data_IF_150436057645
#
_entry.id   IF_150436057645
#
_cell.length_a   1.000
_cell.length_b   1.000
_cell.length_c   1.000
_cell.angle_alpha   90.00
_cell.angle_beta   90.00
_cell.angle_gamma   90.00
#
_symmetry.space_group_name_H-M   'P 1'
#
loop_
_entity.id
_entity.type
_entity.pdbx_description
1 polymer ?
#
# COMPACT_ATOMS: atom_id res chain seq x y z
N UNK A 1 8.00 22.80 18.88
CA UNK A 1 8.94 22.35 17.62
C UNK A 1 8.63 21.29 16.49
N UNK A 2 7.53 21.62 15.19
CA UNK A 2 7.14 20.52 14.73
C UNK A 2 8.43 20.07 14.26
N UNK A 3 8.48 18.61 14.04
CA UNK A 3 9.57 17.97 13.52
C UNK A 3 8.83 17.63 12.19
N UNK A 4 9.44 18.29 10.83
CA UNK A 4 9.21 17.41 9.87
C UNK A 4 9.86 16.61 9.64
N UNK A 5 9.61 15.12 9.29
CA UNK A 5 9.73 14.11 9.15
C UNK A 5 9.73 14.31 7.35
N UNK A 6 10.67 13.52 6.81
CA UNK A 6 11.23 13.60 5.59
C UNK A 6 11.62 12.15 4.94
N UNK A 7 10.82 11.06 4.49
CA UNK A 7 10.70 10.19 3.87
C UNK A 7 12.03 9.83 2.45
N UNK A 8 12.73 8.88 2.93
CA UNK A 8 13.45 8.20 2.04
C UNK A 8 12.85 8.20 0.14
N UNK A 9 13.64 8.77 -0.49
CA UNK A 9 12.79 8.33 -1.96
C UNK A 9 12.85 7.06 -2.47
N UNK A 10 13.77 6.49 -2.00
CA UNK A 10 13.50 5.15 -2.62
C UNK A 10 12.65 4.21 -2.03
N UNK A 11 12.45 4.27 -0.48
CA UNK A 11 11.13 3.30 0.07
C UNK A 11 9.83 3.97 -0.36
N UNK A 12 10.31 5.65 -0.21
CA UNK A 12 8.13 5.90 -0.68
C UNK A 12 7.67 5.62 -2.19
N UNK A 13 9.11 5.81 -3.28
CA UNK A 13 8.29 5.14 -4.69
C UNK A 13 8.57 3.76 -4.38
N UNK A 14 9.34 2.79 -4.24
CA UNK A 14 8.85 1.35 -3.37
C UNK A 14 7.44 0.96 -2.81
N UNK A 15 7.33 1.68 -2.05
CA UNK A 15 5.82 1.45 -1.56
C UNK A 15 4.34 2.23 -2.28
N UNK A 16 4.71 2.89 -3.11
CA UNK A 16 3.67 3.46 -3.64
C UNK A 16 3.79 2.17 -5.23
N UNK A 17 4.90 1.76 -5.91
CA UNK A 17 4.94 0.95 -6.99
C UNK A 17 4.28 0.15 -6.27
N UNK A 18 4.28 -0.71 -4.75
CA UNK A 18 4.02 -1.90 -4.74
C UNK A 18 2.29 -1.99 -4.36
N UNK A 19 1.82 -0.76 -3.44
CA UNK A 19 0.39 -0.25 -3.44
C UNK A 19 -0.50 -0.08 -4.56
N UNK A 20 0.27 0.40 -5.50
CA UNK A 20 -0.29 0.14 -7.01
C UNK A 20 -0.74 -1.01 -7.39
N UNK A 21 0.43 -2.04 -7.28
CA UNK A 21 0.61 -3.21 -7.73
C UNK A 21 -0.35 -4.53 -6.93
N UNK A 22 -0.64 -3.96 -5.82
CA UNK A 22 -1.71 -4.14 -5.48
C UNK A 22 -3.21 -4.41 -5.98
N UNK A 23 -3.82 -2.72 -5.95
CA UNK A 23 -4.31 -2.10 -6.85
C UNK A 23 -4.91 -2.98 -7.92
N UNK A 24 -4.09 -3.08 -8.89
CA UNK A 24 -3.96 -3.62 -10.04
C UNK A 24 -4.17 -5.32 -10.08
N UNK A 25 -3.57 -6.08 -8.83
CA UNK A 25 -4.20 -7.50 -8.85
C UNK A 25 -5.30 -7.84 -8.54
N UNK A 26 -5.80 -6.70 -7.82
CA UNK A 26 -7.37 -6.95 -7.02
C UNK A 26 -8.33 -6.73 -8.32
N UNK A 27 -8.11 -5.37 -9.31
CA UNK A 27 -8.73 -4.72 -10.58
C UNK A 27 -8.76 -6.23 -11.40
N UNK A 28 -7.83 -7.39 -11.52
CA UNK A 28 -7.53 -7.72 -12.50
C UNK A 28 -8.89 -9.37 -12.81
N UNK A 29 -9.27 -9.38 -11.63
CA UNK A 29 -10.49 -10.66 -11.26
C UNK A 29 -11.23 -10.50 -12.58
N UNK A 30 -11.63 -9.17 -13.26
CA UNK A 30 -12.54 -9.49 -14.60
C UNK A 30 -12.24 -9.97 -15.83
N UNK A 31 -12.97 -10.56 -16.61
CA UNK A 31 -12.50 -11.14 -17.77
C UNK A 31 -11.99 -9.90 -18.86
N UNK A 32 -12.21 -8.56 -18.37
CA UNK A 32 -11.09 -7.27 -18.87
C UNK A 32 -9.96 -7.40 -18.39
N UNK A 33 -9.21 -7.74 -18.92
CA UNK A 33 -7.50 -7.38 -17.79
C UNK A 33 -8.02 -5.72 -17.86
N UNK A 34 -6.43 -5.18 -17.00
CA UNK A 34 -6.58 -3.47 -16.92
C UNK A 34 -6.78 -3.15 -17.73
N UNK A 35 -8.18 -2.70 -17.27
CA UNK A 35 -8.29 -1.37 -18.92
C UNK A 35 -7.26 -0.17 -19.09
N UNK A 36 -7.29 0.58 -20.05
CA UNK A 36 -6.96 1.90 -20.61
C UNK A 36 -7.27 2.87 -19.36
N UNK A 37 -8.30 2.39 -18.52
CA UNK A 37 -9.19 3.60 -18.00
C UNK A 37 -8.32 3.04 -16.18
N UNK A 38 -7.95 1.90 -15.96
CA UNK A 38 -7.11 1.47 -14.57
C UNK A 38 -5.86 2.24 -14.95
N UNK A 39 -5.30 2.22 -15.65
CA UNK A 39 -3.63 3.08 -16.16
C UNK A 39 -4.19 4.47 -15.53
N UNK A 40 -5.35 4.88 -16.34
CA UNK A 40 -5.11 6.49 -16.38
C UNK A 40 -5.58 6.89 -15.06
N UNK A 41 -6.24 6.53 -14.18
CA UNK A 41 -6.77 6.47 -12.72
C UNK A 41 -5.61 6.13 -11.97
N UNK A 42 -4.68 5.37 -11.61
CA UNK A 42 -3.72 5.04 -11.22
C UNK A 42 -2.09 6.32 -11.74
N UNK A 43 -2.34 6.40 -12.41
CA UNK A 43 -1.77 7.22 -13.52
C UNK A 43 -1.90 8.76 -12.57
N UNK A 44 -2.89 9.15 -12.60
CA UNK A 44 -3.75 10.23 -11.95
C UNK A 44 -3.62 10.34 -10.53
N UNK A 45 -3.51 9.36 -9.66
CA UNK A 45 -3.49 9.13 -8.28
C UNK A 45 -1.79 9.33 -8.28
N UNK A 46 -1.03 8.82 -8.97
CA UNK A 46 0.39 8.97 -8.67
C UNK A 46 0.99 10.01 -9.11
N UNK A 47 0.70 10.90 -9.89
CA UNK A 47 0.59 12.36 -10.03
C UNK A 47 0.38 13.46 -9.07
N UNK A 48 -1.03 12.97 -8.77
CA UNK A 48 -1.46 13.68 -6.73
C UNK A 48 -0.48 13.90 -6.10
N UNK A 49 0.25 12.27 -5.38
CA UNK A 49 1.13 12.31 -4.66
C UNK A 49 2.30 12.89 -4.93
N UNK A 50 2.83 12.68 -6.62
CA UNK A 50 4.07 13.40 -6.52
C UNK A 50 3.70 14.81 -6.67
N UNK A 51 2.86 16.02 -6.71
CA UNK A 51 2.27 17.19 -6.74
C UNK A 51 2.62 17.44 -4.90
N UNK A 52 1.42 16.46 -3.93
CA UNK A 52 2.27 16.35 -2.94
C UNK A 52 3.17 16.74 -2.47
N UNK A 53 4.06 15.53 -3.17
CA UNK A 53 5.56 15.64 -2.37
C UNK A 53 6.41 16.63 -2.65
N UNK A 54 6.27 17.23 -3.89
CA UNK A 54 6.92 18.31 -4.79
C UNK A 54 6.76 19.27 -3.58
N UNK A 55 5.48 19.83 -3.37
CA UNK A 55 4.71 20.97 -2.56
C UNK A 55 6.28 21.07 -1.34
N UNK A 56 6.32 19.87 -0.15
CA UNK A 56 6.96 19.61 0.57
C UNK A 56 8.61 20.14 0.33
N UNK A 57 9.15 19.69 -0.52
CA UNK A 57 9.93 20.39 -1.31
C UNK A 57 10.17 21.81 -0.96
N UNK A 58 9.03 22.41 -1.29
CA UNK A 58 9.42 23.86 -1.91
C UNK A 58 8.98 24.97 -0.56
N UNK A 59 8.52 24.17 0.36
CA UNK A 59 8.19 25.19 1.51
C UNK A 59 9.02 25.30 2.40
N UNK A 60 10.72 24.93 2.03
CA UNK A 60 11.28 25.44 3.01
C UNK A 60 11.84 26.63 3.08
N UNK A 61 11.21 27.56 2.03
CA UNK A 61 11.89 28.94 2.30
C UNK A 61 10.22 30.10 2.11
N UNK A 62 10.43 30.73 2.77
CA UNK A 62 9.24 31.88 3.34
C UNK A 62 8.66 32.65 1.57
N UNK A 63 9.12 32.61 1.12
CA UNK A 63 9.08 33.53 -0.16
C UNK A 63 7.50 32.38 -1.24
N UNK A 64 7.71 31.46 -1.05
CA UNK A 64 7.21 30.34 -1.69
C UNK A 64 5.76 29.52 -1.12
N UNK A 65 5.46 29.93 -0.19
CA UNK A 65 4.03 29.22 0.60
C UNK A 65 2.97 29.34 -0.09
N UNK A 66 2.54 30.01 -1.14
CA UNK A 66 1.40 29.90 -2.11
C UNK A 66 1.67 29.32 -3.22
N UNK A 67 3.13 28.65 -3.68
CA UNK A 67 3.47 27.77 -4.93
C UNK A 67 3.48 26.44 -4.01
N UNK A 68 3.53 25.97 -2.56
CA UNK A 68 3.12 24.68 -1.70
C UNK A 68 1.57 24.67 -1.84
N UNK A 69 0.93 25.83 -1.60
CA UNK A 69 -0.39 25.59 -1.12
C UNK A 69 -1.14 25.33 -2.42
N UNK A 70 -0.85 25.44 -3.77
CA UNK A 70 -1.19 24.94 -4.96
C UNK A 70 -0.57 23.84 -5.43
N UNK A 71 0.69 23.67 -5.31
CA UNK A 71 0.81 22.27 -5.92
C UNK A 71 0.18 21.10 -4.58
N UNK A 72 0.02 21.50 -3.27
CA UNK A 72 -1.12 20.69 -2.63
C UNK A 72 -2.47 20.58 -2.81
N UNK A 73 -3.17 21.49 -3.29
CA UNK A 73 -4.33 21.85 -3.83
C UNK A 73 -4.12 20.91 -4.97
N UNK A 74 -3.23 21.05 -6.14
CA UNK A 74 -3.02 20.44 -7.45
C UNK A 74 -3.38 18.50 -6.87
N UNK A 75 -2.21 18.20 -5.81
CA UNK A 75 -1.64 16.67 -5.70
C UNK A 75 -3.17 16.41 -5.13
N UNK A 76 -3.84 16.90 -4.17
CA UNK A 76 -5.13 16.31 -4.03
C UNK A 76 -6.45 16.28 -4.85
N UNK A 77 -6.32 17.52 -5.50
CA UNK A 77 -7.01 16.98 -7.15
C UNK A 77 -7.27 16.16 -8.04
N UNK A 78 -6.04 16.46 -8.24
CA UNK A 78 -5.35 14.91 -8.86
C UNK A 78 -5.87 13.21 -8.43
N UNK A 79 -5.29 13.57 -7.30
CA UNK A 79 -5.74 11.81 -6.31
C UNK A 79 -7.26 11.65 -5.89
N UNK A 80 -8.11 12.73 -6.22
CA UNK A 80 -9.30 12.60 -6.02
C UNK A 80 -9.69 12.33 -7.05
N UNK A 81 -9.56 12.93 -8.49
CA UNK A 81 -9.92 12.52 -9.64
C UNK A 81 -9.72 11.62 -10.09
N UNK A 82 -8.41 10.69 -9.90
CA UNK A 82 -8.10 9.60 -10.30
C UNK A 82 -8.69 8.18 -9.79
N UNK A 83 -9.22 8.71 -8.37
CA UNK A 83 -10.32 8.09 -7.42
C UNK A 83 -11.55 7.60 -8.18
N UNK A 84 -12.27 8.90 -8.81
CA UNK A 84 -13.35 9.35 -9.29
C UNK A 84 -13.54 8.83 -10.62
N UNK A 85 -12.29 9.08 -11.28
CA UNK A 85 -12.43 8.34 -12.79
C UNK A 85 -11.98 6.58 -12.62
N UNK A 86 -11.57 6.26 -11.59
CA UNK A 86 -11.25 4.71 -11.59
C UNK A 86 -12.79 4.00 -11.60
N UNK A 87 -13.15 5.00 -10.14
CA UNK A 87 -15.12 4.34 -9.82
C UNK A 87 -15.90 4.66 -10.83
N UNK A 88 -15.91 5.46 -11.93
CA UNK A 88 -16.84 5.49 -12.42
C UNK A 88 -17.04 4.97 -13.97
N UNK A 89 -15.41 4.42 -14.11
CA UNK A 89 -15.16 3.45 -15.64
C UNK A 89 -15.89 2.33 -14.63
N UNK A 90 -15.71 2.14 -13.68
CA UNK A 90 -15.87 0.49 -12.98
C UNK A 90 -17.48 0.22 -13.67
N UNK A 91 -17.45 -1.18 -14.37
CA UNK A 91 -18.78 -1.52 -14.94
C UNK A 91 -20.01 -2.34 -13.53
N UNK A 92 -19.08 -2.44 -12.63
CA UNK A 92 -20.40 -3.50 -11.92
C UNK A 92 -19.99 -2.78 -9.83
N UNK A 93 -20.91 -2.47 -9.29
CA UNK A 93 -20.98 -2.04 -8.47
C UNK A 93 -19.72 -2.79 -7.38
N UNK A 94 -19.62 -3.90 -7.20
CA UNK A 94 -18.42 -4.66 -6.28
C UNK A 94 -17.44 -3.81 -6.42
N UNK A 95 -16.91 -3.92 -8.01
CA UNK A 95 -15.93 -3.34 -8.77
C UNK A 95 -15.25 -1.87 -8.36
N UNK A 96 -16.58 -0.93 -8.29
CA UNK A 96 -16.79 0.44 -7.78
C UNK A 96 -16.17 0.91 -6.36
N UNK A 97 -16.30 -0.17 -5.54
CA UNK A 97 -16.28 -0.09 -3.97
C UNK A 97 -14.94 -0.51 -3.83
N UNK A 98 -14.40 -1.80 -3.95
CA UNK A 98 -13.47 -2.17 -4.60
C UNK A 98 -12.12 -0.94 -4.73
N UNK A 99 -12.21 -1.11 -6.25
CA UNK A 99 -11.49 0.36 -6.52
C UNK A 99 -11.25 1.48 -5.91
N UNK A 100 -12.33 2.35 -5.55
CA UNK A 100 -13.02 3.61 -4.54
C UNK A 100 -11.63 3.29 -3.31
N UNK A 101 -11.63 2.24 -2.80
CA UNK A 101 -11.08 1.87 -1.32
C UNK A 101 -9.51 1.76 -1.93
N UNK A 102 -9.10 0.80 -2.84
CA UNK A 102 -8.02 0.84 -3.50
C UNK A 102 -6.66 2.01 -3.66
N UNK A 103 -7.73 2.78 -4.80
CA UNK A 103 -6.76 3.62 -4.80
C UNK A 103 -7.19 5.43 -3.75
N UNK A 104 -8.29 5.71 -3.15
CA UNK A 104 -8.04 6.09 -1.84
C UNK A 104 -6.97 5.02 -0.78
N UNK A 105 -6.51 4.08 -0.76
CA UNK A 105 -5.73 3.54 0.05
C UNK A 105 -4.00 4.13 -0.63
N UNK A 106 -3.68 4.05 -2.29
CA UNK A 106 -2.97 5.04 -2.46
C UNK A 106 -2.34 6.23 -1.84
N UNK A 107 -3.61 6.85 -2.40
CA UNK A 107 -3.64 8.24 -2.02
C UNK A 107 -3.13 8.47 -0.82
N UNK A 108 -3.71 8.18 0.52
CA UNK A 108 -3.53 8.30 1.81
C UNK A 108 -1.93 8.12 1.91
N UNK A 109 -1.56 6.88 1.55
CA UNK A 109 -0.34 6.05 1.57
C UNK A 109 0.53 7.20 0.91
N UNK A 110 0.37 7.67 -0.03
CA UNK A 110 1.56 8.76 -0.69
C UNK A 110 1.15 10.44 0.11
N UNK A 111 0.12 10.19 0.62
CA UNK A 111 0.31 11.52 1.64
C UNK A 111 0.61 11.44 2.37
N UNK A 112 0.97 10.40 3.63
CA UNK A 112 1.98 9.50 4.55
C UNK A 112 3.04 9.69 4.20
N UNK A 113 3.97 9.72 2.95
CA UNK A 113 4.83 9.76 2.43
C UNK A 113 5.21 10.74 2.01
N UNK A 114 4.43 12.29 1.97
CA UNK A 114 4.57 13.17 1.60
C UNK A 114 5.75 13.88 2.56
N UNK A 115 6.63 15.19 2.45
CA UNK A 115 7.10 16.00 3.54
C UNK A 115 6.39 16.52 4.38
N UNK A 116 5.10 16.58 4.86
CA UNK A 116 3.81 17.17 5.16
C UNK A 116 4.25 17.55 6.88
N UNK A 117 4.60 18.79 7.13
CA UNK A 117 4.81 19.68 8.67
C UNK A 117 3.88 19.14 9.76
N UNK A 118 2.76 19.46 9.02
CA UNK A 118 1.30 19.11 9.73
C UNK A 118 0.84 17.44 10.41
N UNK A 119 1.48 16.75 9.90
CA UNK A 119 0.82 15.45 9.83
C UNK A 119 2.09 14.60 9.94
N UNK A 120 1.22 13.36 10.63
CA UNK A 120 1.93 12.35 11.50
C UNK A 120 1.75 11.19 10.40
N UNK A 121 3.38 11.39 9.67
CA UNK A 121 3.48 9.90 8.40
C UNK A 121 3.34 9.08 8.40
N UNK A 122 3.81 8.25 9.83
CA UNK A 122 3.73 6.89 10.22
C UNK A 122 1.99 6.49 10.41
N UNK A 123 0.97 7.29 10.92
CA UNK A 123 -0.71 7.15 11.37
C UNK A 123 -1.29 7.57 9.50
N UNK A 124 -0.33 8.27 8.59
CA UNK A 124 -0.93 8.04 7.37
C UNK A 124 -0.95 7.12 6.22
N UNK A 125 0.59 6.79 6.83
CA UNK A 125 1.16 4.67 6.09
C UNK A 125 0.04 4.04 6.53
N UNK A 126 0.00 4.02 8.05
CA UNK A 126 -0.85 2.97 8.65
C UNK A 126 -2.29 2.95 8.18
N UNK A 127 -2.94 4.08 7.78
CA UNK A 127 -4.55 4.61 7.60
C UNK A 127 -4.12 3.70 6.43
N UNK A 128 -3.32 4.04 5.25
CA UNK A 128 -3.75 4.46 3.83
C UNK A 128 -3.60 2.46 3.67
N UNK A 129 -2.32 2.02 4.56
CA UNK A 129 -2.45 0.38 4.09
C UNK A 129 -3.14 -0.04 4.79
N UNK A 130 -4.02 -0.04 6.00
CA UNK A 130 -5.09 -0.44 6.27
C UNK A 130 -6.43 -0.70 5.56
N UNK A 131 -6.30 0.73 4.99
CA UNK A 131 -7.40 0.85 3.55
C UNK A 131 -7.34 0.13 2.55
N UNK A 132 -6.12 -0.09 2.11
CA UNK A 132 -5.09 -0.93 0.95
C UNK A 132 -6.15 -2.53 1.72
N UNK A 133 -5.64 -3.31 2.47
CA UNK A 133 -6.13 -4.12 3.04
C UNK A 133 -7.38 -4.65 2.91
N UNK A 134 -8.33 -3.59 3.46
CA UNK A 134 -9.77 -3.33 3.58
C UNK A 134 -10.32 -3.58 1.97
N UNK A 135 -9.55 -2.95 1.08
CA UNK A 135 -10.00 -3.27 -0.46
C UNK A 135 -9.61 -4.46 -0.85
N UNK A 136 -8.75 -5.48 -0.84
CA UNK A 136 -8.21 -6.75 -0.73
C UNK A 136 -9.41 -7.68 -0.19
N UNK A 137 -9.60 -7.14 1.21
CA UNK A 137 -10.58 -8.08 1.64
C UNK A 137 -11.98 -8.30 0.96
N UNK A 138 -12.41 -6.59 0.82
CA UNK A 138 -13.57 -6.81 -0.38
C UNK A 138 -13.59 -7.04 -1.86
N UNK A 139 -12.39 -7.10 -2.37
CA UNK A 139 -12.38 -8.01 -3.60
C UNK A 139 -12.33 -9.24 -3.35
N UNK A 140 -11.45 -9.80 -2.28
CA UNK A 140 -12.23 -11.81 -2.43
C UNK A 140 -13.52 -11.82 -1.55
N UNK A 141 -14.32 -10.61 -0.96
CA UNK A 141 -15.73 -11.16 -0.78
C UNK A 141 -16.85 -10.52 -2.12
N UNK A 142 -16.62 -9.78 -2.83
CA UNK A 142 -17.42 -8.91 -3.59
C UNK A 142 -17.30 -9.83 -4.97
N UNK A 143 -15.98 -9.86 -5.62
CA UNK A 143 -15.76 -10.10 -6.99
C UNK A 143 -15.29 -11.42 -6.80
N UNK A 144 -15.13 -11.68 -8.10
CA UNK A 144 -14.10 -13.25 -8.81
C UNK A 144 -13.24 -13.57 -8.83
N UNK A 145 -12.32 -12.55 -7.71
CA UNK A 145 -10.37 -12.43 -7.99
C UNK A 145 -10.02 -14.16 -7.35
N UNK A 146 -9.10 -14.56 -8.30
CA UNK A 146 -8.66 -15.66 -8.14
C UNK A 146 -7.85 -15.64 -6.97
N UNK A 147 -7.41 -16.74 -5.99
CA UNK A 147 -6.83 -16.83 -4.66
C UNK A 147 -5.34 -16.13 -4.72
N UNK A 148 -5.04 -17.29 -5.81
CA UNK A 148 -2.99 -16.40 -6.02
C UNK A 148 -3.53 -15.19 -6.09
N UNK A 149 -4.57 -13.89 -6.89
CA UNK A 149 -4.32 -12.76 -7.02
C UNK A 149 -4.26 -11.69 -5.38
N UNK A 150 -5.41 -12.24 -4.96
CA UNK A 150 -5.37 -11.99 -3.70
C UNK A 150 -4.62 -11.81 -2.65
N UNK A 151 -3.86 -13.26 -2.44
CA UNK A 151 -2.22 -13.90 -1.84
C UNK A 151 -1.53 -12.40 -2.26
N UNK A 152 -1.57 -12.57 -3.59
CA UNK A 152 -0.41 -11.46 -3.90
C UNK A 152 -0.57 -10.30 -3.54
N UNK A 153 -1.33 -9.40 -4.08
CA UNK A 153 -1.92 -8.28 -3.80
C UNK A 153 -1.65 -7.82 -2.50
N UNK A 154 -2.03 -8.95 -1.28
CA UNK A 154 -2.47 -8.66 0.48
C UNK A 154 -0.50 -8.68 0.75
N UNK A 155 -0.05 -9.56 0.39
CA UNK A 155 1.83 -9.08 0.28
C UNK A 155 2.44 -8.19 -0.48
N UNK A 156 1.76 -7.88 -1.33
CA UNK A 156 2.46 -6.62 -1.86
C UNK A 156 1.82 -4.97 -0.88
N UNK A 157 0.68 -5.69 -0.48
CA UNK A 157 0.22 -4.43 0.84
C UNK A 157 1.57 -4.08 1.69
N UNK A 158 1.38 -5.33 2.27
CA UNK A 158 2.34 -5.54 3.33
C UNK A 158 3.66 -4.94 3.61
N UNK A 159 4.31 -5.59 2.06
CA UNK A 159 5.80 -4.86 1.92
C UNK A 159 5.42 -3.51 1.77
N UNK A 160 4.98 -2.97 0.96
CA UNK A 160 4.62 -1.66 0.75
C UNK A 160 4.23 -0.89 2.39
N UNK A 161 3.69 -1.53 3.18
CA UNK A 161 3.41 -0.59 4.31
C UNK A 161 5.12 -0.88 4.89
N UNK A 162 5.68 -1.96 5.02
CA UNK A 162 6.87 -2.18 5.69
C UNK A 162 8.21 -1.05 5.05
N UNK A 163 8.24 -0.94 4.00
CA UNK A 163 8.91 -0.04 2.88
C UNK A 163 8.55 1.62 3.17
N UNK A 164 7.01 1.84 3.75
CA UNK A 164 6.64 3.36 3.72
C UNK A 164 7.03 3.17 5.37
N UNK A 165 7.16 2.67 6.00
CA UNK A 165 7.27 2.68 7.27
C UNK A 165 8.80 3.08 7.59
N UNK A 166 9.77 1.98 7.19
CA UNK A 166 10.76 2.48 6.93
C UNK A 166 11.31 3.51 6.32
N UNK A 167 10.82 3.94 5.49
CA UNK A 167 11.31 5.52 5.04
C UNK A 167 10.63 6.26 6.04
N UNK A 168 9.70 6.34 6.39
CA UNK A 168 9.40 7.27 7.41
C UNK A 168 10.89 6.99 8.49
N UNK A 169 10.98 6.01 8.90
CA UNK A 169 11.74 5.82 10.24
C UNK A 169 13.19 6.15 10.01
N UNK A 170 13.71 5.54 8.76
CA UNK A 170 15.54 6.36 7.96
C UNK A 170 14.84 7.59 7.84
N UNK A 171 14.06 8.39 7.25
CA UNK A 171 13.92 9.97 6.65
C UNK A 171 14.33 10.59 8.21
N UNK A 172 13.63 10.18 9.14
CA UNK A 172 13.67 10.81 10.70
C UNK A 172 15.25 10.71 11.25
N UNK A 173 16.10 9.36 11.45
CA UNK A 173 17.47 9.07 11.37
C UNK A 173 18.51 9.26 10.53
N UNK A 174 18.27 9.27 9.45
CA UNK A 174 19.76 9.26 8.83
C UNK A 174 19.77 10.54 7.98
N UNK A 175 18.75 11.06 7.72
CA UNK A 175 17.82 12.47 6.49
C UNK A 175 17.95 12.49 5.38
N UNK A 176 17.32 12.95 4.23
CA UNK A 176 16.75 12.22 3.19
C UNK A 176 18.08 12.51 2.43
N UNK A 177 19.42 12.86 2.48
CA UNK A 177 20.91 12.82 1.95
C UNK A 177 21.52 12.08 1.88
N UNK A 178 21.35 10.74 3.05
CA UNK A 178 22.07 10.00 3.16
C UNK A 178 21.58 8.62 2.26
N UNK A 179 22.28 7.64 1.72
CA UNK A 179 22.37 6.97 0.48
C UNK A 179 22.23 5.64 1.61
N UNK A 180 20.69 5.61 1.40
CA UNK A 180 19.90 4.47 2.14
C UNK A 180 19.31 3.58 1.68
N UNK A 181 19.62 3.55 -0.10
CA UNK A 181 18.77 2.51 -0.39
C UNK A 181 18.88 0.81 -0.83
N UNK A 182 20.94 0.58 -0.12
CA UNK A 182 20.93 -1.03 0.13
C UNK A 182 20.10 -1.60 1.41
N UNK A 183 19.86 -0.78 2.70
CA UNK A 183 19.70 -1.04 3.73
C UNK A 183 17.60 -1.46 3.24
N UNK A 184 17.27 -0.46 2.71
CA UNK A 184 16.03 -0.64 2.70
C UNK A 184 15.94 -1.58 1.66
N UNK A 185 16.48 -2.18 0.47
CA UNK A 185 16.33 -3.27 -0.60
C UNK A 185 16.80 -4.46 0.38
N UNK A 186 17.45 -4.01 1.30
CA UNK A 186 17.67 -5.65 2.21
C UNK A 186 16.68 -6.09 2.94
N UNK A 187 15.94 -5.29 3.61
CA UNK A 187 14.97 -4.79 4.52
C UNK A 187 13.70 -5.20 4.32
N UNK A 188 13.04 -4.39 2.73
CA UNK A 188 12.27 -4.86 2.17
C UNK A 188 12.14 -5.60 1.29
N UNK A 189 13.31 -6.30 0.66
CA UNK A 189 13.73 -7.88 -0.25
C UNK A 189 13.58 -8.79 1.11
N UNK A 190 13.79 -8.62 2.51
CA UNK A 190 13.59 -9.86 3.09
C UNK A 190 11.36 -9.76 3.82
N UNK A 191 10.99 -8.63 3.42
CA UNK A 191 9.93 -8.53 3.79
C UNK A 191 9.12 -9.25 2.50
N UNK A 192 9.82 -9.36 1.29
CA UNK A 192 8.78 -9.76 -0.01
C UNK A 192 8.99 -11.37 0.39
N UNK A 193 10.36 -11.48 0.56
CA UNK A 193 11.07 -13.08 0.45
C UNK A 193 9.75 -13.85 1.38
N UNK A 194 9.57 -13.34 2.40
CA UNK A 194 8.84 -13.76 3.53
C UNK A 194 6.96 -13.74 2.92
N UNK A 195 6.86 -12.75 2.34
CA UNK A 195 5.47 -12.99 1.40
C UNK A 195 5.43 -13.72 0.36
N UNK A 196 6.56 -14.04 -0.53
CA UNK A 196 6.46 -15.26 -1.22
C UNK A 196 6.54 -16.58 -1.03
N UNK A 197 7.15 -16.55 0.18
CA UNK A 197 7.02 -18.17 0.99
C UNK A 197 5.86 -18.39 1.23
N UNK A 198 4.59 -17.34 2.20
CA UNK A 198 3.50 -17.52 2.58
C UNK A 198 2.87 -17.82 1.46
N UNK A 199 2.37 -16.63 0.86
CA UNK A 199 2.05 -16.99 -0.39
C UNK A 199 1.82 -18.29 -1.22
N UNK A 200 3.14 -18.77 -1.82
CA UNK A 200 3.54 -20.28 -1.88
C UNK A 200 3.23 -21.57 -0.93
N UNK A 201 3.36 -21.33 0.23
CA UNK A 201 2.53 -22.17 1.18
C UNK A 201 1.40 -22.31 0.87
N UNK A 202 0.37 -21.13 1.49
CA UNK A 202 -0.88 -21.37 1.04
C UNK A 202 -1.69 -21.51 -0.26
N UNK A 203 -1.15 -21.28 -0.97
CA UNK A 203 -1.30 -21.80 -2.39
C UNK A 203 -1.39 -23.24 -2.30
N UNK A 204 -0.39 -23.64 -1.87
CA UNK A 204 0.41 -24.64 -2.32
C UNK A 204 -0.43 -25.84 -1.33
N UNK A 205 -1.02 -24.83 0.11
CA UNK A 205 -2.18 -25.81 0.82
C UNK A 205 -3.63 -25.64 0.27
N UNK A 206 -4.16 -24.40 -0.25
CA UNK A 206 -5.30 -25.05 -1.33
C UNK A 206 -5.40 -25.80 -2.33
N UNK A 207 -4.53 -25.71 -2.63
CA UNK A 207 -4.35 -26.91 -3.81
C UNK A 207 -4.58 -28.30 -3.67
N UNK A 208 -4.17 -29.09 -2.77
CA UNK A 208 -4.14 -29.86 -1.86
C UNK A 208 -6.00 -30.08 -1.91
N UNK A 209 -6.60 -29.29 -1.90
CA UNK A 209 -8.15 -29.54 -2.06
C UNK A 209 -8.76 -29.92 -0.19
N UNK A 210 -7.53 -30.10 0.43
CA UNK A 210 -8.33 -30.28 2.20
C UNK A 210 -9.28 -29.44 2.47
N UNK A 211 -10.55 -29.95 2.22
CA UNK A 211 -11.83 -28.96 2.17
C UNK A 211 -12.66 -29.16 3.21
N UNK A 212 -12.65 -30.47 4.23
CA UNK A 212 -13.28 -31.01 4.91
C UNK A 212 -12.47 -30.98 6.87
N UNK A 213 -11.54 -30.18 6.77
CA UNK A 213 -11.07 -29.78 7.94
C UNK A 213 -12.11 -28.78 8.98
N UNK A 214 -12.26 -28.73 9.72
CA UNK A 214 -12.98 -28.07 10.96
C UNK A 214 -12.38 -27.12 11.64
N UNK A 215 -12.95 -25.78 11.22
CA UNK A 215 -12.48 -24.52 11.74
C UNK A 215 -11.49 -24.25 12.77
N UNK A 216 -12.55 -25.28 13.83
CA UNK A 216 -11.97 -25.54 15.41
C UNK A 216 -10.71 -26.66 15.38
N UNK A 217 -10.34 -27.01 14.68
CA UNK A 217 -9.17 -27.85 14.34
C UNK A 217 -7.95 -26.80 14.00
N UNK A 218 -8.03 -26.15 12.74
CA UNK A 218 -7.63 -25.21 12.85
C UNK A 218 -6.96 -24.24 13.69
N UNK A 219 -7.92 -24.01 14.77
CA UNK A 219 -7.74 -22.37 15.71
C UNK A 219 -6.96 -23.52 16.63
N UNK A 220 -7.12 -24.53 16.84
CA UNK A 220 -6.44 -25.85 18.20
C UNK A 220 -4.74 -25.64 17.56
N UNK A 221 -4.56 -26.10 16.24
CA UNK A 221 -3.43 -26.35 15.64
C UNK A 221 -2.58 -25.12 15.87
N UNK A 222 -3.41 -23.54 15.45
CA UNK A 222 -2.54 -22.06 15.50
C UNK A 222 -2.21 -22.16 17.01
N UNK A 223 -3.39 -22.16 17.74
CA UNK A 223 -2.89 -22.11 19.92
C UNK A 223 -2.07 -22.83 19.96
N UNK A 224 -1.78 -24.34 19.62
CA UNK A 224 -0.77 -25.05 19.87
C UNK A 224 0.50 -24.60 19.18
N UNK A 225 0.32 -24.41 17.59
CA UNK A 225 1.75 -23.44 17.60
C UNK A 225 2.37 -22.73 18.22
N UNK A 226 1.66 -21.57 18.40
CA UNK A 226 1.80 -20.75 19.07
C UNK A 226 2.40 -20.67 20.14
N UNK A 227 1.36 -21.64 21.45
CA UNK A 227 2.31 -22.54 22.44
C UNK A 227 3.53 -22.76 22.66
N UNK A 228 3.26 -23.48 21.75
CA UNK A 228 5.37 -24.29 21.42
C UNK A 228 6.37 -23.31 21.02
N UNK A 229 6.30 -22.16 20.20
CA UNK A 229 6.55 -21.29 19.65
C UNK A 229 7.29 -20.23 21.03
N UNK A 230 6.15 -19.98 21.89
CA UNK A 230 6.19 -19.15 23.19
C UNK A 230 6.88 -20.24 24.06
N UNK A 231 6.86 -21.52 24.15
CA UNK A 231 7.61 -22.64 25.19
C UNK A 231 9.63 -22.77 24.55
N UNK A 232 9.42 -22.30 23.23
CA UNK A 232 11.34 -22.27 22.52
C UNK A 232 11.75 -21.26 22.74
N UNK A 233 11.01 -20.29 22.88
CA UNK A 233 11.24 -18.26 22.63
C UNK A 233 11.98 -18.24 24.65
N UNK A 234 11.84 -19.13 25.07
CA UNK A 234 12.37 -18.75 26.60
C UNK A 234 13.18 -19.81 26.77
#
# INVERSE_FOLDING_TARGET
MTFVSHPTRFGSVLSLGLAVVAVALVASGGDGGPGVSLGLAVGLVCLGTLAMASAAGVGGDDGYRSLEAVLLVVGVGLSLAGVGFGTLEAETLPLRIVLAAGLLGVSLLGAGLAPAPAVRPRHLVGVGTGVLVVAVVLAGLMTEVGSLSLLSAMAAVVVAWDAGENAVSLGEHVGRRARTWPVELGHTGASASYGTVVVAATFGVTELNVTDVPLTALLLLLGGAVALLVALSN
#
